data_IF_578871000688
#
_entry.id   IF_578871000688
#
_cell.length_a   1.000
_cell.length_b   1.000
_cell.length_c   1.000
_cell.angle_alpha   90.00
_cell.angle_beta   90.00
_cell.angle_gamma   90.00
#
_symmetry.space_group_name_H-M   'P 1'
#
loop_
_entity.id
_entity.type
_entity.pdbx_description
1 polymer ?
#
# COMPACT_ATOMS: atom_id res chain seq x y z
N UNK A 1 16.71 2.28 22.61
CA UNK A 1 15.41 3.12 23.62
C UNK A 1 14.27 3.40 22.63
N UNK A 2 13.44 2.41 22.53
CA UNK A 2 12.13 2.52 21.46
C UNK A 2 11.55 4.26 21.82
N UNK A 3 11.10 4.63 20.85
CA UNK A 3 10.90 6.22 20.81
C UNK A 3 9.77 6.29 21.06
N UNK A 4 8.43 5.15 20.95
CA UNK A 4 7.24 4.56 21.18
C UNK A 4 6.63 4.39 22.55
N UNK A 5 7.39 4.57 23.45
CA UNK A 5 6.80 3.67 24.52
C UNK A 5 6.26 5.21 25.83
N UNK A 6 5.63 6.07 25.19
CA UNK A 6 4.36 6.73 25.84
C UNK A 6 4.02 8.00 24.78
N UNK A 7 2.95 7.90 24.40
CA UNK A 7 2.29 8.89 23.56
C UNK A 7 2.10 10.20 23.81
N UNK A 8 2.08 11.46 23.89
CA UNK A 8 1.50 12.26 24.18
C UNK A 8 0.16 12.24 23.31
N UNK A 9 -0.84 12.31 23.59
CA UNK A 9 -2.31 12.28 22.71
C UNK A 9 -2.41 13.31 21.38
N UNK A 10 -1.34 14.21 21.43
CA UNK A 10 -1.08 14.71 19.97
C UNK A 10 -0.51 13.71 19.11
N UNK A 11 0.89 12.68 19.58
CA UNK A 11 1.45 11.75 18.75
C UNK A 11 0.32 10.51 18.48
N UNK A 12 -0.69 10.18 19.29
CA UNK A 12 -1.68 9.14 18.90
C UNK A 12 -2.79 10.18 17.67
N UNK A 13 -3.05 11.37 18.12
CA UNK A 13 -3.88 11.77 17.03
C UNK A 13 -3.32 11.85 15.89
N UNK A 14 -2.08 12.49 15.59
CA UNK A 14 -1.00 12.29 14.34
C UNK A 14 -1.42 10.78 13.14
N UNK A 15 -0.83 10.04 14.89
CA UNK A 15 -0.81 8.70 13.75
C UNK A 15 -2.33 8.18 13.82
N UNK A 16 -3.35 8.30 14.01
CA UNK A 16 -4.87 8.26 13.41
C UNK A 16 -4.95 8.85 12.21
N UNK A 17 -4.92 10.28 12.42
CA UNK A 17 -5.46 10.70 11.26
C UNK A 17 -4.50 10.55 10.04
N UNK A 18 -2.72 9.84 10.04
CA UNK A 18 -2.17 9.39 9.08
C UNK A 18 -3.03 7.87 8.85
N UNK A 19 -3.35 7.12 9.33
CA UNK A 19 -4.34 6.08 9.13
C UNK A 19 -5.28 6.35 8.27
N UNK A 20 -6.19 6.78 8.26
CA UNK A 20 -7.29 7.17 7.80
C UNK A 20 -6.94 8.26 6.22
N UNK A 21 -5.69 8.58 6.66
CA UNK A 21 -5.13 9.32 5.32
C UNK A 21 -4.60 8.47 4.29
N UNK A 22 -3.67 7.48 4.85
CA UNK A 22 -3.63 6.29 3.76
C UNK A 22 -4.91 5.53 3.52
N UNK A 23 -5.59 5.25 4.16
CA UNK A 23 -6.47 4.38 4.07
C UNK A 23 -7.65 4.87 2.58
N UNK A 24 -7.91 6.25 2.66
CA UNK A 24 -8.37 7.18 1.67
C UNK A 24 -7.10 7.16 0.44
N UNK A 25 -5.95 7.09 0.38
CA UNK A 25 -5.21 7.36 -0.71
C UNK A 25 -5.20 5.60 -1.02
N UNK A 26 -5.64 4.52 -0.83
CA UNK A 26 -5.31 3.65 -1.18
C UNK A 26 -6.86 3.27 -1.71
N UNK A 27 -7.80 3.72 -1.41
CA UNK A 27 -9.35 4.27 -2.04
C UNK A 27 -8.99 4.19 -3.36
N UNK A 28 -8.48 5.85 -3.58
CA UNK A 28 -8.02 6.86 -4.59
C UNK A 28 -7.31 5.78 -5.52
N UNK A 29 -6.19 5.02 -5.49
CA UNK A 29 -5.35 4.55 -6.03
C UNK A 29 -6.40 3.76 -7.13
N UNK A 30 -7.26 2.55 -6.18
CA UNK A 30 -8.41 1.48 -6.69
C UNK A 30 -9.25 2.19 -7.89
N UNK A 31 -9.56 3.35 -7.39
CA UNK A 31 -10.50 4.18 -8.63
C UNK A 31 -10.15 4.61 -9.58
N UNK A 32 -8.37 4.93 -9.32
CA UNK A 32 -7.60 5.60 -10.47
C UNK A 32 -7.08 4.49 -11.51
N UNK A 33 -6.45 3.12 -10.90
CA UNK A 33 -6.28 1.88 -11.86
C UNK A 33 -7.29 1.65 -12.53
N UNK A 34 -8.89 1.44 -11.68
CA UNK A 34 -10.17 0.79 -12.32
C UNK A 34 -10.43 1.31 -13.68
N UNK A 35 -10.44 3.04 -13.65
CA UNK A 35 -10.57 3.90 -14.28
C UNK A 35 -9.33 3.88 -15.76
N UNK A 36 -8.15 3.79 -14.82
CA UNK A 36 -7.27 3.54 -16.17
C UNK A 36 -7.20 2.05 -16.92
N UNK A 37 -7.40 1.01 -16.42
CA UNK A 37 -8.04 -0.07 -16.69
C UNK A 37 -8.80 -0.25 -17.42
N UNK A 38 -10.15 0.57 -17.52
CA UNK A 38 -10.92 0.77 -18.34
C UNK A 38 -11.06 0.85 -19.97
N UNK A 39 -9.52 2.12 -19.81
CA UNK A 39 -9.00 2.14 -21.24
C UNK A 39 -8.52 1.48 -21.68
N UNK A 40 -8.19 0.30 -21.54
CA UNK A 40 -7.58 -0.78 -22.24
C UNK A 40 -8.17 -1.86 -22.92
N UNK A 41 -9.72 -1.66 -22.95
CA UNK A 41 -10.56 -2.64 -23.25
C UNK A 41 -10.56 -2.03 -24.99
N UNK A 42 -10.39 -0.51 -25.37
CA UNK A 42 -10.46 -0.38 -26.93
C UNK A 42 -9.40 0.85 -26.68
N UNK A 43 -8.21 0.71 -26.98
CA UNK A 43 -6.96 1.21 -26.49
C UNK A 43 -7.12 2.08 -28.23
N UNK A 44 -6.41 2.86 -28.18
CA UNK A 44 -6.61 3.62 -29.95
C UNK A 44 -5.06 3.35 -30.19
N UNK A 45 -4.18 2.87 -29.94
CA UNK A 45 -3.16 1.57 -30.48
C UNK A 45 -2.13 0.59 -29.15
N UNK A 46 -1.67 -0.08 -29.94
CA UNK A 46 -0.95 -1.32 -29.00
C UNK A 46 -0.21 -0.22 -28.27
N UNK A 47 0.84 0.59 -28.63
CA UNK A 47 1.94 1.35 -27.27
C UNK A 47 0.70 2.35 -26.47
N UNK A 48 -0.23 2.89 -26.98
CA UNK A 48 -1.46 3.47 -25.74
C UNK A 48 -1.69 2.52 -24.78
N UNK A 49 -1.64 1.14 -24.96
CA UNK A 49 -2.56 0.10 -24.07
C UNK A 49 -0.57 -0.15 -23.07
N UNK A 50 0.14 -0.41 -23.38
CA UNK A 50 1.28 -0.45 -23.09
C UNK A 50 1.64 0.39 -22.05
N UNK A 51 1.62 2.19 -22.52
CA UNK A 51 1.47 2.71 -21.56
C UNK A 51 0.79 3.07 -20.50
N UNK A 52 -0.41 2.45 -20.58
CA UNK A 52 -1.62 2.62 -19.42
C UNK A 52 -1.47 1.21 -18.76
N UNK A 53 -1.15 0.18 -19.15
CA UNK A 53 -0.77 -1.06 -18.38
C UNK A 53 0.93 -1.05 -17.73
N UNK A 54 1.75 0.23 -17.95
CA UNK A 54 2.49 0.18 -17.24
C UNK A 54 2.17 1.39 -15.93
N UNK A 55 1.44 2.16 -16.35
CA UNK A 55 1.01 3.22 -15.29
C UNK A 55 0.17 2.55 -13.92
N UNK A 56 -0.48 1.52 -14.59
CA UNK A 56 -1.79 1.12 -13.49
C UNK A 56 -0.61 -0.13 -12.96
N UNK A 57 0.24 -0.69 -13.30
CA UNK A 57 1.52 -1.13 -12.85
C UNK A 57 2.02 -1.08 -11.45
N UNK A 58 2.72 0.90 -12.06
CA UNK A 58 2.91 1.70 -11.19
C UNK A 58 1.77 2.05 -9.99
N UNK A 59 0.96 2.14 -10.39
CA UNK A 59 -0.24 2.42 -9.23
C UNK A 59 -0.56 1.28 -8.17
N UNK A 60 -0.21 0.07 -8.78
CA UNK A 60 -0.22 -0.75 -8.02
C UNK A 60 0.67 -0.75 -6.77
N UNK A 61 1.45 -0.71 -7.14
CA UNK A 61 3.45 -0.81 -6.89
C UNK A 61 2.96 0.21 -5.64
N UNK A 62 2.42 1.57 -5.73
CA UNK A 62 2.05 2.40 -4.57
C UNK A 62 1.10 1.92 -3.56
N UNK A 63 0.15 1.17 -4.39
CA UNK A 63 -0.48 0.67 -3.37
C UNK A 63 -0.48 -0.51 -1.99
N UNK A 64 0.69 -0.87 -2.62
CA UNK A 64 1.47 -1.75 -1.74
C UNK A 64 2.58 -1.01 -0.33
N UNK A 65 2.83 -0.47 -0.82
CA UNK A 65 4.14 0.72 -0.30
C UNK A 65 2.49 1.17 0.98
N UNK A 66 1.75 2.01 0.35
CA UNK A 66 0.78 2.13 1.54
C UNK A 66 0.71 1.42 2.25
N UNK A 67 -0.25 0.41 2.23
CA UNK A 67 -0.47 -1.10 2.83
C UNK A 67 0.57 -1.47 4.08
N UNK A 68 1.83 -1.46 3.72
CA UNK A 68 3.34 -1.84 4.67
C UNK A 68 3.18 -0.81 5.52
N UNK A 69 3.31 0.47 4.94
CA UNK A 69 2.93 1.42 6.12
C UNK A 69 1.73 1.73 6.78
N UNK A 70 0.56 1.45 6.33
CA UNK A 70 -0.92 1.37 7.37
C UNK A 70 -0.41 0.45 8.01
N UNK A 71 0.40 -1.03 7.81
CA UNK A 71 0.01 -1.70 9.02
C UNK A 71 0.99 -0.97 10.01
N UNK A 72 2.51 -0.77 9.35
CA UNK A 72 3.81 -0.07 10.72
C UNK A 72 3.22 0.61 11.36
N UNK A 73 2.20 1.62 11.02
CA UNK A 73 1.23 2.32 11.96
C UNK A 73 0.13 1.88 12.77
N UNK A 74 -0.44 0.73 12.18
CA UNK A 74 -1.13 -0.17 12.92
C UNK A 74 -0.56 -0.51 14.69
N UNK A 75 1.05 -1.05 14.35
CA UNK A 75 1.65 -1.66 15.21
C UNK A 75 2.00 -0.78 15.89
N UNK A 76 2.38 0.59 15.40
CA UNK A 76 2.59 2.03 16.80
C UNK A 76 1.01 1.83 17.73
N UNK A 77 0.02 1.86 17.17
CA UNK A 77 -1.43 1.59 17.60
C UNK A 77 -1.11 0.47 18.73
N UNK A 78 -1.06 -0.39 18.30
CA UNK A 78 -1.15 -1.94 19.05
C UNK A 78 -0.06 -1.76 19.87
N UNK A 79 1.19 -1.69 20.01
CA UNK A 79 2.15 -1.40 20.74
C UNK A 79 1.63 -0.72 21.90
N UNK A 80 0.89 0.82 22.00
CA UNK A 80 0.88 1.58 22.63
C UNK A 80 0.01 1.37 23.63
N UNK A 81 -1.50 0.25 22.63
CA UNK A 81 -3.27 -0.46 23.82
C UNK A 81 -1.95 -1.46 24.34
N UNK A 82 -0.97 -2.01 24.37
CA UNK A 82 -0.08 -3.50 24.46
C UNK A 82 -1.10 -4.29 24.30
N UNK A 83 -1.12 -4.25 23.02
CA UNK A 83 -1.95 -5.62 22.29
C UNK A 83 -0.18 -6.26 20.89
N UNK A 84 -0.77 -7.24 20.71
CA UNK A 84 0.68 -7.80 19.64
C UNK A 84 0.40 -7.37 18.60
N UNK A 85 1.28 -6.97 18.34
CA UNK A 85 1.79 -6.26 16.98
C UNK A 85 1.22 -7.14 15.42
N UNK A 86 0.63 -7.00 14.48
CA UNK A 86 0.48 -7.86 13.38
C UNK A 86 1.82 -7.85 12.23
N UNK A 87 1.95 -9.25 12.41
CA UNK A 87 3.17 -9.33 11.14
C UNK A 87 3.24 -8.70 10.40
N UNK A 88 4.26 -8.02 9.92
CA UNK A 88 4.81 -6.72 9.26
C UNK A 88 4.54 -7.66 7.29
N UNK A 89 4.16 -6.98 6.29
CA UNK A 89 3.96 -7.29 5.01
C UNK A 89 5.46 -7.69 4.72
N UNK A 90 5.93 -8.87 4.52
CA UNK A 90 7.55 -9.47 4.42
C UNK A 90 6.98 -10.22 3.06
N UNK A 91 6.58 -8.93 2.00
CA UNK A 91 6.65 -9.54 0.53
C UNK A 91 7.87 -10.31 0.02
N UNK A 92 8.27 -11.75 0.55
CA UNK A 92 9.56 -12.52 0.18
C UNK A 92 9.32 -12.20 -1.69
N UNK A 93 9.65 -11.76 -2.32
CA UNK A 93 9.29 -12.04 -3.44
C UNK A 93 9.57 -13.77 -4.33
N UNK A 94 8.76 -14.60 -4.22
CA UNK A 94 9.05 -16.18 -4.93
C UNK A 94 9.42 -15.77 -6.42
N UNK A 95 10.98 -15.67 -6.83
CA UNK A 95 10.77 -15.85 -7.78
C UNK A 95 10.40 -17.37 -8.63
N UNK A 96 9.62 -17.31 -9.52
CA UNK A 96 9.30 -18.81 -9.86
C UNK A 96 10.57 -19.54 -10.75
N UNK A 97 10.99 -20.39 -9.90
CA UNK A 97 12.50 -21.07 -10.56
C UNK A 97 11.54 -22.39 -11.59
N UNK A 98 11.25 -21.59 -12.87
CA UNK A 98 11.06 -22.46 -14.10
C UNK A 98 11.87 -23.38 -14.01
N UNK A 99 11.97 -24.61 -13.79
CA UNK A 99 13.19 -25.58 -14.09
C UNK A 99 13.31 -25.57 -15.81
N UNK A 100 14.21 -25.29 -16.00
CA UNK A 100 14.50 -25.12 -18.21
C UNK A 100 14.27 -26.62 -17.70
N UNK A 101 13.51 -27.21 -19.05
CA UNK A 101 13.60 -28.80 -19.24
C UNK A 101 14.55 -28.42 -20.47
#
# INVERSE_FOLDING_TARGET
MTQYSNPDLTQREIVQNSITAIEAMMEQVDVTAAAADAHRTNPVDFMTNQVIGQHVSMLNGTKFQLQSELTRLQNIIAVWNGEEPAEANTFTPVMPTTPLS
#
